data_IF_744559399855
#
_entry.id   IF_744559399855
#
_cell.length_a   1.000
_cell.length_b   1.000
_cell.length_c   1.000
_cell.angle_alpha   90.00
_cell.angle_beta   90.00
_cell.angle_gamma   90.00
#
_symmetry.space_group_name_H-M   'P 1'
#
loop_
_entity.id
_entity.type
_entity.pdbx_description
1 polymer ?
#
# COMPACT_ATOMS: atom_id res chain seq x y z
N UNK A 1 8.18 58.02 -34.35
CA UNK A 1 7.99 57.60 -32.75
C UNK A 1 8.24 56.09 -33.39
N UNK A 2 8.90 55.37 -33.84
CA UNK A 2 8.58 53.72 -34.28
C UNK A 2 9.77 53.16 -33.14
N UNK A 3 11.26 53.59 -32.71
CA UNK A 3 11.47 53.33 -31.60
C UNK A 3 10.77 53.00 -30.29
N UNK A 4 9.90 54.18 -29.84
CA UNK A 4 8.95 53.74 -29.11
C UNK A 4 7.84 52.46 -28.94
N UNK A 5 7.43 52.66 -29.95
CA UNK A 5 6.31 51.55 -30.45
C UNK A 5 6.80 50.28 -30.66
N UNK A 6 8.19 49.76 -31.48
CA UNK A 6 9.07 48.98 -31.06
C UNK A 6 9.04 48.46 -29.70
N UNK A 7 9.31 48.91 -28.63
CA UNK A 7 10.15 48.62 -27.30
C UNK A 7 8.56 48.48 -26.11
N UNK A 8 7.61 48.85 -26.74
CA UNK A 8 6.28 48.85 -26.31
C UNK A 8 5.42 47.32 -26.39
N UNK A 9 5.84 47.38 -27.71
CA UNK A 9 5.64 45.78 -28.12
C UNK A 9 6.20 44.97 -28.22
N UNK A 10 7.49 44.76 -27.64
CA UNK A 10 8.60 44.20 -27.39
C UNK A 10 8.27 42.82 -26.18
N UNK A 11 7.79 41.91 -26.62
CA UNK A 11 7.22 40.77 -25.75
C UNK A 11 8.35 40.09 -25.64
N UNK A 12 9.66 40.04 -26.07
CA UNK A 12 10.52 39.25 -26.19
C UNK A 12 11.51 38.36 -25.11
N UNK A 13 11.02 39.49 -24.03
CA UNK A 13 11.75 39.35 -22.77
C UNK A 13 10.64 39.05 -21.24
N UNK A 14 9.12 38.77 -21.98
CA UNK A 14 8.46 38.51 -20.45
C UNK A 14 7.91 37.63 -20.03
N UNK A 15 8.47 36.45 -21.19
CA UNK A 15 7.72 34.93 -20.78
C UNK A 15 9.85 34.33 -20.74
N UNK A 16 9.96 34.61 -19.18
CA UNK A 16 10.91 33.52 -18.75
C UNK A 16 11.07 33.42 -17.36
N UNK A 17 11.34 34.69 -16.15
CA UNK A 17 11.94 34.98 -15.31
C UNK A 17 11.73 34.16 -13.81
N UNK A 18 10.23 34.37 -13.50
CA UNK A 18 9.17 34.69 -12.50
C UNK A 18 8.13 33.50 -11.97
N UNK A 19 7.53 34.29 -13.35
CA UNK A 19 6.09 33.49 -12.82
C UNK A 19 6.07 32.18 -13.40
N UNK A 20 7.07 31.48 -14.12
CA UNK A 20 7.51 29.83 -14.65
C UNK A 20 7.89 29.18 -13.87
N UNK A 21 8.86 30.03 -12.97
CA UNK A 21 9.76 29.40 -11.85
C UNK A 21 8.51 29.26 -10.39
N UNK A 22 7.17 30.00 -10.53
CA UNK A 22 6.63 30.32 -9.49
C UNK A 22 5.37 28.84 -9.60
N UNK A 23 4.94 28.59 -10.53
CA UNK A 23 4.22 28.16 -11.25
C UNK A 23 5.09 26.29 -11.10
N UNK A 24 6.37 26.63 -12.01
CA UNK A 24 6.95 24.62 -11.68
C UNK A 24 7.10 24.99 -10.25
N UNK A 25 7.44 25.20 -9.10
CA UNK A 25 7.67 24.82 -7.52
C UNK A 25 6.47 24.66 -7.22
N UNK A 26 5.68 25.20 -7.30
CA UNK A 26 4.21 24.51 -7.23
C UNK A 26 3.67 23.46 -7.53
N UNK A 27 4.36 23.15 -8.86
CA UNK A 27 3.90 21.88 -9.62
C UNK A 27 4.81 20.65 -9.12
N UNK A 28 5.87 21.27 -8.78
CA UNK A 28 7.57 20.02 -8.25
C UNK A 28 6.73 19.65 -6.61
N UNK A 29 6.23 20.38 -6.08
CA UNK A 29 5.82 20.54 -4.29
C UNK A 29 4.58 19.62 -3.99
N UNK A 30 3.36 19.75 -5.10
CA UNK A 30 2.22 19.15 -5.52
C UNK A 30 2.84 17.46 -5.78
N UNK A 31 3.23 17.12 -7.21
CA UNK A 31 4.25 15.92 -7.18
C UNK A 31 4.98 15.19 -5.79
N UNK A 32 5.54 15.97 -5.23
CA UNK A 32 5.95 15.32 -4.19
C UNK A 32 4.74 14.77 -3.28
N UNK A 33 4.11 15.44 -2.78
CA UNK A 33 3.35 14.74 -2.02
C UNK A 33 2.37 13.84 -2.63
N UNK A 34 2.06 14.20 -3.77
CA UNK A 34 1.50 13.17 -4.65
C UNK A 34 2.04 11.76 -4.61
N UNK A 35 3.48 11.87 -4.63
CA UNK A 35 4.18 10.85 -4.61
C UNK A 35 4.38 10.19 -3.35
N UNK A 36 4.33 10.72 -2.55
CA UNK A 36 4.87 10.26 -1.26
C UNK A 36 3.02 9.50 -1.36
N UNK A 37 2.09 10.20 -1.18
CA UNK A 37 0.49 9.52 -1.42
C UNK A 37 0.45 8.21 -2.12
N UNK A 38 0.75 8.02 -3.14
CA UNK A 38 1.32 7.13 -3.77
C UNK A 38 2.31 6.15 -2.97
N UNK A 39 3.25 5.92 -2.51
CA UNK A 39 4.06 5.06 -1.98
C UNK A 39 3.28 4.67 -0.98
N UNK A 40 2.39 5.37 -0.01
CA UNK A 40 1.94 4.69 1.25
C UNK A 40 1.01 3.81 0.92
N UNK A 41 0.12 4.21 0.00
CA UNK A 41 -1.30 3.23 -0.77
C UNK A 41 -0.33 2.24 -1.46
N UNK A 42 0.44 1.92 -2.03
CA UNK A 42 1.02 0.81 -2.82
C UNK A 42 1.55 0.01 -1.53
N UNK A 43 2.15 0.65 -0.43
CA UNK A 43 2.51 0.01 0.63
C UNK A 43 1.49 -0.96 1.31
N UNK A 44 0.78 -0.13 1.49
CA UNK A 44 -1.26 -0.68 2.33
C UNK A 44 -1.39 -2.10 1.35
N UNK A 45 -1.42 -1.66 0.12
CA UNK A 45 -1.83 -2.63 -0.65
C UNK A 45 -1.37 -4.06 -0.64
N UNK A 46 0.10 -4.37 -0.85
CA UNK A 46 1.40 -4.87 -0.30
C UNK A 46 1.29 -5.84 0.59
N UNK A 47 1.18 -4.89 1.72
CA UNK A 47 0.48 -5.39 2.88
C UNK A 47 -0.99 -6.48 2.90
N UNK A 48 -1.65 -5.30 2.34
CA UNK A 48 -2.88 -6.62 2.47
C UNK A 48 -2.69 -7.97 1.67
N UNK A 49 -1.80 -8.13 0.47
CA UNK A 49 -1.76 -8.86 -0.44
C UNK A 49 -1.06 -9.92 0.29
N UNK A 50 0.26 -9.46 1.69
CA UNK A 50 0.84 -10.41 2.60
C UNK A 50 0.09 -11.18 3.49
N UNK A 51 -0.55 -10.17 3.88
CA UNK A 51 -1.88 -11.02 4.82
C UNK A 51 -2.68 -11.87 4.52
N UNK A 52 -3.29 -11.86 2.71
CA UNK A 52 -3.93 -12.61 2.31
C UNK A 52 -3.13 -14.07 2.15
N UNK A 53 -1.67 -13.96 1.50
CA UNK A 53 -0.67 -14.96 1.86
C UNK A 53 -0.64 -15.73 3.00
N UNK A 54 -0.86 -15.00 4.08
CA UNK A 54 -0.67 -15.41 5.06
C UNK A 54 -1.45 -16.39 5.78
N UNK A 55 -3.13 -15.77 5.61
CA UNK A 55 -4.08 -16.65 5.53
C UNK A 55 -4.32 -17.70 4.63
N UNK A 56 -3.89 -18.07 3.96
CA UNK A 56 -3.48 -18.95 3.03
C UNK A 56 -3.36 -20.54 3.87
N UNK A 57 -4.11 -21.63 4.49
CA UNK A 57 -4.20 -22.04 5.16
C UNK A 57 -2.97 -23.49 4.04
N UNK A 58 -2.06 -23.75 5.17
CA UNK A 58 -1.00 -24.68 4.34
C UNK A 58 -1.09 -25.76 5.63
N UNK A 59 -2.17 -26.10 6.95
CA UNK A 59 -1.89 -26.96 7.53
C UNK A 59 -2.76 -28.29 6.90
N UNK A 60 -1.40 -29.40 7.29
CA UNK A 60 -1.62 -30.52 6.93
C UNK A 60 -1.46 -31.88 7.71
N UNK A 61 -2.22 -32.70 7.94
CA UNK A 61 -1.78 -33.91 9.00
C UNK A 61 -1.96 -34.99 8.12
N UNK A 62 -1.20 -35.66 8.49
CA UNK A 62 -1.44 -37.75 8.00
C UNK A 62 -1.02 -38.60 8.99
N UNK A 63 -1.47 -39.37 9.31
CA UNK A 63 -1.18 -40.25 10.43
C UNK A 63 -0.48 -41.80 9.86
N UNK A 64 0.55 -42.00 10.81
CA UNK A 64 1.31 -43.06 10.31
C UNK A 64 0.51 -44.29 10.55
N UNK A 65 0.92 -45.40 9.55
CA UNK A 65 0.19 -46.59 9.71
C UNK A 65 1.42 -47.65 10.26
N UNK A 66 0.69 -48.43 11.21
CA UNK A 66 1.53 -49.67 11.52
C UNK A 66 1.22 -50.83 11.22
N UNK A 67 1.76 -51.67 11.09
CA UNK A 67 1.75 -53.55 11.01
C UNK A 67 2.25 -54.22 12.16
N UNK A 68 2.93 -55.62 11.86
CA UNK A 68 3.40 -56.07 12.30
C UNK A 68 4.91 -55.90 12.05
N UNK A 69 4.97 -55.96 10.83
CA UNK A 69 6.10 -55.70 10.13
C UNK A 69 7.23 -54.30 9.48
N UNK A 70 6.18 -53.76 9.61
CA UNK A 70 6.67 -52.23 9.34
C UNK A 70 5.29 -51.14 10.02
N UNK A 71 6.41 -50.02 9.78
CA UNK A 71 5.60 -48.76 10.30
C UNK A 71 5.81 -47.96 9.41
N UNK A 72 5.17 -46.61 9.04
CA UNK A 72 5.26 -45.58 8.44
C UNK A 72 4.95 -44.46 9.72
N UNK A 73 6.10 -43.38 9.79
CA UNK A 73 5.69 -42.53 10.68
C UNK A 73 4.40 -41.56 10.13
N UNK A 74 3.60 -40.67 10.49
CA UNK A 74 2.99 -39.43 10.51
C UNK A 74 3.89 -38.23 10.06
N UNK A 75 3.21 -36.86 9.89
CA UNK A 75 3.74 -36.01 9.99
C UNK A 75 2.43 -34.78 9.79
N UNK A 76 2.65 -33.70 10.54
CA UNK A 76 1.68 -32.23 10.52
C UNK A 76 2.99 -31.01 10.28
N UNK A 77 1.81 -30.18 9.79
CA UNK A 77 2.16 -28.94 10.10
C UNK A 77 1.33 -27.88 10.09
N UNK A 78 1.16 -27.46 11.32
CA UNK A 78 0.41 -26.58 11.63
C UNK A 78 1.01 -24.68 11.91
N UNK A 79 0.86 -23.93 10.97
CA UNK A 79 0.92 -22.76 11.35
C UNK A 79 0.86 -21.91 12.76
N UNK A 80 1.69 -21.29 13.22
CA UNK A 80 1.49 -20.51 14.50
C UNK A 80 1.83 -19.23 14.45
N UNK A 81 1.38 -18.62 15.48
CA UNK A 81 0.95 -17.48 15.77
C UNK A 81 2.51 -16.65 15.65
N UNK A 82 3.08 -15.69 15.14
CA UNK A 82 3.68 -14.54 14.93
C UNK A 82 3.85 -13.43 15.78
N UNK A 83 5.14 -12.86 16.37
CA UNK A 83 5.09 -11.62 16.91
C UNK A 83 3.89 -10.64 15.68
N UNK A 84 3.72 -10.42 15.07
CA UNK A 84 2.74 -9.88 13.79
C UNK A 84 1.48 -9.98 14.21
N UNK A 85 1.43 -11.00 14.19
CA UNK A 85 0.11 -11.37 13.96
C UNK A 85 -0.77 -11.02 15.54
N UNK A 86 -1.87 -10.04 15.05
CA UNK A 86 -2.74 -9.71 16.28
C UNK A 86 -4.01 -10.68 16.64
N UNK A 87 -4.65 -10.50 17.54
CA UNK A 87 -5.75 -11.46 17.53
C UNK A 87 -7.11 -10.94 16.99
N UNK A 88 -7.00 -8.97 16.96
CA UNK A 88 -7.76 -8.41 16.34
C UNK A 88 -7.53 -7.48 14.73
N UNK A 89 -7.61 -8.14 13.71
CA UNK A 89 -7.58 -7.48 12.05
C UNK A 89 -8.86 -6.71 12.50
N UNK A 90 -8.09 -5.20 12.85
CA UNK A 90 -8.99 -3.94 13.17
C UNK A 90 -8.89 -3.07 11.75
N UNK A 91 -10.34 -3.48 11.55
CA UNK A 91 -10.96 -3.40 9.87
C UNK A 91 -10.25 -1.65 9.78
N UNK A 92 -9.31 -1.01 8.71
CA UNK A 92 -8.93 -0.47 7.97
C UNK A 92 -7.10 0.17 8.68
N UNK A 93 -6.67 -0.57 9.58
CA UNK A 93 -5.19 -0.56 9.91
C UNK A 93 -4.41 -1.57 8.74
N UNK A 94 -3.12 -1.28 8.62
CA UNK A 94 -1.92 -1.80 7.97
C UNK A 94 -1.54 -2.96 9.07
N UNK A 95 -1.46 -4.14 8.91
CA UNK A 95 -0.91 -5.33 9.37
C UNK A 95 -0.24 -5.55 9.36
N UNK A 96 0.76 -6.26 9.62
CA UNK A 96 2.19 -7.11 9.29
C UNK A 96 3.17 -6.42 10.22
N UNK A 97 2.79 -5.41 10.82
CA UNK A 97 3.88 -4.54 11.81
C UNK A 97 4.65 -3.13 10.56
N UNK A 98 3.78 -3.04 9.86
CA UNK A 98 4.14 -1.95 8.79
C UNK A 98 3.12 -0.50 9.59
N UNK A 99 4.16 0.28 9.73
CA UNK A 99 4.04 1.93 10.06
C UNK A 99 4.22 3.05 9.36
N UNK A 100 2.95 3.49 8.40
CA UNK A 100 3.69 4.43 7.45
C UNK A 100 2.82 5.97 8.12
N UNK A 101 3.77 6.57 8.77
CA UNK A 101 3.54 7.69 9.95
C UNK A 101 2.16 7.74 10.33
N UNK A 102 1.66 8.35 11.88
CA UNK A 102 1.06 8.63 12.90
C UNK A 102 -0.70 8.98 12.07
N UNK A 103 -0.91 8.88 11.02
CA UNK A 103 -2.80 10.04 11.06
C UNK A 103 -3.09 9.04 9.81
N UNK A 104 -4.17 8.07 10.17
CA UNK A 104 -4.80 6.67 9.82
C UNK A 104 -5.04 6.91 8.70
N UNK A 105 -5.06 6.11 7.33
CA UNK A 105 -5.13 6.18 6.27
C UNK A 105 -6.14 4.48 6.06
N UNK A 106 -7.50 4.88 6.48
CA UNK A 106 -8.43 3.47 6.93
C UNK A 106 -9.31 3.46 5.68
N UNK A 107 -9.07 3.83 4.50
CA UNK A 107 -10.01 4.07 3.24
C UNK A 107 -10.22 1.86 3.13
N UNK A 108 -9.92 0.97 3.23
CA UNK A 108 -10.60 -0.45 3.44
C UNK A 108 -11.86 -1.01 3.40
N UNK A 109 -12.62 0.19 3.07
CA UNK A 109 -14.05 0.15 3.71
C UNK A 109 -14.81 -0.23 2.01
N UNK A 110 -14.51 -1.44 1.70
CA UNK A 110 -14.85 -1.99 0.68
C UNK A 110 -15.65 -3.07 1.18
N UNK A 111 -16.63 -2.55 2.03
CA UNK A 111 -17.64 -3.55 3.17
C UNK A 111 -18.42 -5.00 1.64
N UNK A 112 -17.53 -5.97 1.32
CA UNK A 112 -18.67 -6.71 0.52
C UNK A 112 -19.69 -7.05 1.28
N UNK A 113 -21.28 -7.30 1.02
CA UNK A 113 -22.34 -7.95 1.24
C UNK A 113 -21.71 -9.21 1.82
N UNK A 114 -22.05 -9.29 3.25
CA UNK A 114 -21.75 -11.01 3.63
C UNK A 114 -23.49 -11.83 3.10
N UNK A 115 -23.41 -12.87 2.85
CA UNK A 115 -24.42 -13.56 2.48
C UNK A 115 -25.03 -13.72 3.50
N UNK A 116 -26.18 -13.59 4.30
CA UNK A 116 -27.08 -13.53 5.13
C UNK A 116 -27.35 -14.77 5.05
N UNK A 117 -26.90 -15.76 5.94
CA UNK A 117 -27.38 -17.15 6.22
C UNK A 117 -28.29 -17.08 6.82
N UNK A 118 -28.94 -17.66 6.67
CA UNK A 118 -30.59 -17.80 8.00
C UNK A 118 -29.83 -18.32 9.33
#
# INVERSE_FOLDING_TARGET
>A
MQLLKRLWNDEAGFIVSTELILIATIVVIGLIVGLAAVRDAVTAELSDVAGAIQEMDQSYIFYGVVGHSAAVSGSDYADQKDFCDTTEATPGTIDNCIVIAAGGNTNEQGVLPTPNNP
#
